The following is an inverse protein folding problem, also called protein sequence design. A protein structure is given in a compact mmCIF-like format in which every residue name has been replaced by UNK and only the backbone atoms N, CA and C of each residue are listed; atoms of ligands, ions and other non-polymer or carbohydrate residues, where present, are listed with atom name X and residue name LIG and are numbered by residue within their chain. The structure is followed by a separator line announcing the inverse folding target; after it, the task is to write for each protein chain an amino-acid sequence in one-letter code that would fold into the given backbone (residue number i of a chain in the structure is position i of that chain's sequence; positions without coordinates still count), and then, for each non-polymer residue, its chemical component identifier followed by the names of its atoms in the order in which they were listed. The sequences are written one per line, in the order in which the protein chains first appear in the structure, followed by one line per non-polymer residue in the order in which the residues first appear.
data_IF_851755337997
#
_entry.id   IF_851755337997
#
_cell.length_a   1.000
_cell.length_b   1.000
_cell.length_c   1.000
_cell.angle_alpha   90.00
_cell.angle_beta   90.00
_cell.angle_gamma   90.00
#
_symmetry.space_group_name_H-M   'P 1'
#
loop_
_entity.id
_entity.type
_entity.pdbx_description
1 polymer ?
#
# COMPACT_ATOMS: atom_id res chain seq x y z
N UNK A 1 -25.25 23.73 5.93
CA UNK A 1 -24.09 23.39 4.43
C UNK A 1 -23.53 21.71 4.83
N UNK A 2 -24.55 20.97 4.59
CA UNK A 2 -24.08 19.26 4.45
C UNK A 2 -23.67 19.08 2.77
N UNK A 3 -22.22 18.97 2.60
CA UNK A 3 -21.30 18.38 2.53
C UNK A 3 -21.59 17.37 2.37
N UNK A 4 -22.18 16.66 1.27
CA UNK A 4 -22.46 15.28 0.95
C UNK A 4 -20.51 13.93 0.45
N UNK A 5 -19.87 13.99 1.70
CA UNK A 5 -18.96 13.70 1.86
C UNK A 5 -19.24 12.19 0.98
N UNK A 6 -18.31 11.76 -0.02
CA UNK A 6 -18.28 11.01 -0.61
C UNK A 6 -17.71 9.37 0.12
N UNK A 7 -18.14 8.40 0.38
CA UNK A 7 -18.02 7.20 0.94
C UNK A 7 -15.98 6.74 0.37
N UNK A 8 -16.01 6.54 1.77
CA UNK A 8 -14.12 6.24 1.08
C UNK A 8 -14.38 4.88 0.53
N UNK A 9 -13.63 4.14 -0.61
CA UNK A 9 -13.46 3.26 -1.08
C UNK A 9 -12.22 2.68 -1.01
N UNK A 10 -12.34 1.36 -0.48
CA UNK A 10 -10.75 0.61 -0.39
C UNK A 10 -10.92 -0.62 -1.27
N UNK A 11 -9.94 -0.89 -1.82
CA UNK A 11 -9.70 -1.62 -2.79
C UNK A 11 -8.60 -2.76 -1.81
N UNK A 12 -8.99 -3.47 -1.40
CA UNK A 12 -8.64 -4.50 -0.79
C UNK A 12 -7.10 -5.57 -1.62
N UNK A 13 -6.61 -6.39 -1.06
CA UNK A 13 -5.63 -7.28 -1.54
C UNK A 13 -5.23 -7.16 -2.83
N UNK A 14 -4.76 -6.01 -2.67
CA UNK A 14 -4.14 -5.30 -3.91
C UNK A 14 -4.80 -5.08 -5.30
N UNK A 15 -6.24 -5.24 -5.41
CA UNK A 15 -6.63 -6.09 -6.66
C UNK A 15 -6.26 -7.08 -7.13
N UNK A 16 -5.87 -7.74 -6.50
CA UNK A 16 -5.35 -9.16 -7.29
C UNK A 16 -6.49 -9.85 -8.11
N UNK A 17 -5.62 -10.79 -8.94
CA UNK A 17 -4.90 -10.07 -10.12
C UNK A 17 -4.70 -9.06 -11.07
N UNK A 18 -5.87 -8.17 -10.69
CA UNK A 18 -6.08 -7.11 -11.68
C UNK A 18 -5.26 -6.31 -10.90
N UNK A 19 -4.45 -6.25 -10.32
CA UNK A 19 -3.56 -4.67 -9.96
C UNK A 19 -3.75 -3.62 -10.66
N UNK A 20 -2.87 -3.34 -11.84
CA UNK A 20 -2.50 -2.24 -12.56
C UNK A 20 -4.36 -1.58 -12.77
N UNK A 21 -5.41 -2.43 -13.14
CA UNK A 21 -7.01 -1.61 -13.04
C UNK A 21 -7.18 -1.39 -11.74
N UNK A 22 -6.91 -1.87 -10.83
CA UNK A 22 -7.24 -1.17 -9.43
C UNK A 22 -6.21 -0.15 -8.88
N UNK A 23 -5.19 -0.15 -9.34
CA UNK A 23 -4.10 1.07 -9.79
C UNK A 23 -4.75 2.21 -10.08
N UNK A 24 -5.27 1.75 -11.13
CA UNK A 24 -5.68 2.95 -11.93
C UNK A 24 -6.53 4.11 -11.71
N UNK A 25 -7.60 2.70 -10.87
CA UNK A 25 -8.87 3.53 -10.61
C UNK A 25 -8.73 4.23 -9.00
N UNK A 26 -7.70 4.15 -8.65
CA UNK A 26 -7.39 4.41 -7.27
C UNK A 26 -6.69 5.77 -7.56
N UNK A 27 -5.97 6.08 -8.51
CA UNK A 27 -5.22 7.08 -9.11
C UNK A 27 -6.18 7.97 -9.44
N UNK A 28 -7.18 7.90 -10.28
CA UNK A 28 -8.62 8.14 -10.73
C UNK A 28 -9.56 9.48 -9.64
N UNK A 29 -10.01 8.38 -8.65
CA UNK A 29 -10.59 8.96 -7.47
C UNK A 29 -10.19 9.46 -6.54
N UNK A 30 -10.74 10.63 -6.11
CA UNK A 30 -9.83 10.95 -4.81
C UNK A 30 -10.18 10.28 -3.50
N UNK A 31 -11.54 9.47 -3.55
CA UNK A 31 -12.13 8.66 -2.53
C UNK A 31 -11.72 7.19 -2.29
N UNK A 32 -10.33 6.95 -2.97
CA UNK A 32 -10.59 5.57 -3.62
C UNK A 32 -8.80 5.31 -2.67
N UNK A 33 -9.00 3.90 -1.99
CA UNK A 33 -7.67 3.38 -1.52
C UNK A 33 -7.30 2.34 -1.85
N UNK A 34 -6.09 1.96 -1.76
CA UNK A 34 -5.15 0.55 -2.35
C UNK A 34 -4.76 0.20 -1.23
N UNK A 35 -5.36 -1.00 -0.72
CA UNK A 35 -4.94 -2.07 0.32
C UNK A 35 -4.18 -3.34 0.05
N UNK A 36 -3.12 -3.30 0.15
CA UNK A 36 -1.99 -4.53 0.30
C UNK A 36 -2.32 -5.34 0.73
N UNK A 37 -2.99 -6.09 1.66
CA UNK A 37 -3.36 -7.25 2.54
C UNK A 37 -3.39 -8.39 2.03
N UNK A 38 -3.34 -9.67 2.11
CA UNK A 38 -3.31 -10.82 1.95
C UNK A 38 -2.61 -11.27 0.78
N UNK A 39 -2.34 -9.98 -0.05
CA UNK A 39 -1.84 -10.36 -0.99
C UNK A 39 -0.07 -10.39 -1.09
N UNK A 40 0.33 -9.19 0.45
CA UNK A 40 1.52 -9.81 0.56
C UNK A 40 1.92 -11.10 0.94
N UNK A 41 1.50 -11.52 2.15
CA UNK A 41 1.41 -13.08 2.56
C UNK A 41 1.11 -13.99 1.37
N UNK A 42 0.91 -14.13 0.48
CA UNK A 42 0.36 -14.71 -0.58
C UNK A 42 1.62 -15.17 -1.77
N UNK A 43 1.70 -13.34 -1.89
CA UNK A 43 2.22 -14.01 -3.55
C UNK A 43 3.94 -13.28 -3.07
N UNK A 44 4.40 -14.61 -3.29
CA UNK A 44 5.91 -15.05 -3.06
C UNK A 44 7.27 -14.06 -4.11
N UNK A 45 6.92 -14.66 -5.36
CA UNK A 45 8.06 -14.17 -6.26
C UNK A 45 7.44 -12.77 -6.93
N UNK A 46 6.10 -12.45 -6.95
CA UNK A 46 5.62 -11.40 -7.35
C UNK A 46 5.66 -10.00 -6.54
N UNK A 47 6.03 -10.34 -5.38
CA UNK A 47 5.85 -9.42 -4.21
C UNK A 47 6.52 -8.09 -4.84
N UNK A 48 7.81 -8.19 -5.53
CA UNK A 48 8.78 -6.51 -5.70
C UNK A 48 7.56 -5.87 -7.06
N UNK A 49 7.63 -6.69 -7.90
CA UNK A 49 6.35 -6.36 -8.93
C UNK A 49 5.64 -5.48 -8.54
N UNK A 50 4.26 -6.36 -7.62
CA UNK A 50 3.67 -6.00 -7.42
C UNK A 50 3.31 -4.69 -6.67
N UNK A 51 4.75 -4.50 -5.81
CA UNK A 51 5.43 -2.96 -5.02
C UNK A 51 5.77 -1.68 -6.20
N UNK A 52 6.30 -2.57 -7.20
CA UNK A 52 6.52 -1.67 -8.09
C UNK A 52 5.55 -1.21 -8.77
N UNK A 53 4.51 -1.97 -9.11
CA UNK A 53 3.36 -1.60 -10.02
C UNK A 53 2.17 -0.34 -9.22
N UNK A 54 2.20 -0.99 -8.15
CA UNK A 54 1.65 -0.25 -6.83
C UNK A 54 1.95 1.12 -6.99
N UNK A 55 3.27 1.26 -6.30
CA UNK A 55 4.21 3.00 -6.98
C UNK A 55 4.34 3.52 -8.03
N UNK A 56 3.95 2.81 -8.89
CA UNK A 56 4.00 3.65 -10.34
C UNK A 56 3.32 4.44 -10.73
N UNK A 57 1.72 3.77 -10.18
CA UNK A 57 0.33 5.02 -10.09
C UNK A 57 -0.20 5.74 -9.01
N UNK A 58 -0.53 4.86 -8.22
CA UNK A 58 -0.92 5.23 -6.69
C UNK A 58 -0.10 6.36 -5.96
N UNK A 59 -0.63 7.17 -5.83
CA UNK A 59 -0.23 8.69 -4.61
C UNK A 59 0.32 7.88 -3.39
N UNK A 60 1.03 7.61 -2.72
CA UNK A 60 1.45 7.31 -1.29
C UNK A 60 0.83 7.71 -0.29
N UNK A 61 0.22 8.60 -0.72
CA UNK A 61 -1.06 8.77 0.69
C UNK A 61 -2.44 8.12 0.44
N UNK A 62 -2.11 7.38 -0.35
CA UNK A 62 -3.93 6.32 -0.90
C UNK A 62 -3.62 5.09 -0.20
N UNK A 63 -2.03 4.44 -0.27
CA UNK A 63 -1.70 3.54 -0.17
C UNK A 63 -2.07 3.07 1.26
N UNK A 64 -2.38 1.60 1.58
CA UNK A 64 -2.77 1.02 3.04
C UNK A 64 -1.84 -0.16 3.19
N UNK A 65 -1.00 -0.42 3.90
CA UNK A 65 -1.04 -1.98 4.37
C UNK A 65 -1.89 -2.52 5.68
N UNK A 66 -2.11 -3.91 5.41
CA UNK A 66 -2.33 -4.61 6.31
C UNK A 66 -1.95 -5.90 5.92
N UNK A 67 -2.45 -6.93 6.84
CA UNK A 67 -1.49 -8.38 7.13
C UNK A 67 -2.81 -8.92 6.50
N UNK A 68 -4.25 -8.97 6.84
CA UNK A 68 -5.43 -9.39 6.69
C UNK A 68 -5.28 -11.23 7.28
N UNK A 69 -4.59 -10.85 8.45
CA UNK A 69 -4.18 -12.63 8.33
C UNK A 69 -5.07 -13.69 9.10
N UNK A 70 -6.37 -12.81 10.22
CA UNK A 70 -7.58 -13.44 10.31
C UNK A 70 -7.05 -14.57 11.74
N UNK A 71 -6.78 -15.68 11.33
CA UNK A 71 -6.43 -16.66 12.42
C UNK A 71 -5.48 -16.78 12.00
N UNK A 72 -4.41 -16.95 11.41
CA UNK A 72 -3.23 -17.51 11.13
C UNK A 72 -2.57 -16.63 11.52
N UNK A 73 -1.91 -16.53 13.23
CA UNK A 73 -0.28 -15.65 13.55
C UNK A 73 0.62 -16.09 12.57
N UNK A 74 1.34 -16.66 11.84
CA UNK A 74 2.55 -16.60 11.10
C UNK A 74 1.78 -15.89 9.90
N UNK A 75 0.91 -15.57 9.28
CA UNK A 75 1.04 -14.54 8.42
C UNK A 75 0.48 -13.04 8.67
N UNK A 76 0.50 -12.74 10.12
CA UNK A 76 0.98 -11.23 10.96
C UNK A 76 2.79 -11.28 10.52
N UNK A 77 3.07 -12.40 10.82
CA UNK A 77 4.72 -12.38 10.57
C UNK A 77 5.14 -12.10 9.38
N UNK A 78 4.50 -12.62 8.44
CA UNK A 78 5.33 -13.50 7.10
C UNK A 78 4.51 -11.58 6.23
N UNK A 79 3.52 -11.15 6.38
CA UNK A 79 2.90 -10.00 6.34
C UNK A 79 4.14 -8.76 6.47
N UNK A 80 4.30 -8.80 7.84
CA UNK A 80 5.22 -7.99 8.38
C UNK A 80 6.98 -7.65 7.61
N UNK A 81 7.37 -8.96 7.87
CA UNK A 81 8.63 -8.96 7.35
C UNK A 81 8.54 -8.85 5.85
N UNK A 82 7.80 -9.39 4.80
CA UNK A 82 7.43 -9.06 3.16
C UNK A 82 7.39 -8.07 3.12
N UNK A 83 6.40 -7.45 3.55
CA UNK A 83 5.66 -5.85 3.38
C UNK A 83 6.90 -4.97 3.56
N UNK A 84 7.79 -5.20 5.06
CA UNK A 84 8.80 -4.43 5.33
C UNK A 84 9.86 -4.26 3.88
N UNK A 85 9.86 -5.51 3.38
CA UNK A 85 11.46 -6.19 2.41
C UNK A 85 11.31 -5.79 1.64
N UNK A 86 10.28 -6.13 0.62
CA UNK A 86 9.79 -5.81 -0.48
C UNK A 86 9.22 -4.42 -0.99
N UNK A 87 8.58 -3.69 -0.12
CA UNK A 87 8.83 -2.30 -0.03
C UNK A 87 9.85 -1.24 0.16
N UNK A 88 10.65 -1.86 0.44
CA UNK A 88 12.01 -1.19 0.87
C UNK A 88 12.77 -1.33 -0.18
N UNK A 89 12.63 -2.89 -0.95
CA UNK A 89 13.54 -2.90 -2.39
C UNK A 89 12.98 -1.98 -3.27
N UNK A 90 11.64 -1.55 -3.13
CA UNK A 90 10.96 -1.16 -4.26
C UNK A 90 11.07 0.28 -4.43
N UNK A 91 10.84 0.81 -3.07
CA UNK A 91 11.79 1.82 -2.90
C UNK A 91 12.98 2.19 -3.56
N UNK A 92 14.26 1.61 -2.85
CA UNK A 92 15.30 1.53 -3.43
C UNK A 92 16.00 1.15 -5.31
N UNK A 93 14.78 1.03 -5.84
CA UNK A 93 14.56 1.07 -6.98
C UNK A 93 14.50 2.15 -7.96
N UNK A 94 13.76 3.30 -7.15
CA UNK A 94 13.42 4.51 -7.35
C UNK A 94 14.11 5.38 -6.88
N UNK A 95 15.38 4.81 -6.02
CA UNK A 95 16.34 6.16 -5.17
C UNK A 95 17.22 5.95 -6.14
N UNK A 96 17.92 4.38 -6.15
CA UNK A 96 18.86 4.36 -7.01
C UNK A 96 18.73 4.85 -8.60
N UNK A 97 17.11 5.36 -8.99
CA UNK A 97 16.95 5.91 -10.68
C UNK A 97 16.97 7.31 -10.52
N UNK A 98 17.43 7.77 -9.46
CA UNK A 98 17.39 9.10 -8.94
C UNK A 98 15.82 9.80 -8.87
N UNK A 99 15.08 9.57 -8.88
CA UNK A 99 13.27 9.84 -8.46
C UNK A 99 13.26 10.16 -7.17
N UNK A 100 13.32 9.13 -6.21
CA UNK A 100 13.26 9.88 -5.17
C UNK A 100 14.90 9.62 -4.27
N UNK A 101 14.94 10.66 -3.47
CA UNK A 101 15.94 10.39 -2.37
C UNK A 101 15.31 10.05 -1.01
N UNK A 102 16.50 9.63 -0.83
CA UNK A 102 16.62 8.04 0.34
C UNK A 102 15.43 8.85 1.65
N UNK A 103 15.46 10.25 1.81
CA UNK A 103 14.62 10.61 2.11
C UNK A 103 13.05 10.29 2.52
N UNK A 104 12.70 10.83 1.36
CA UNK A 104 11.36 10.42 0.62
C UNK A 104 11.09 9.44 0.24
N UNK A 105 12.27 8.33 0.25
CA UNK A 105 11.78 6.79 0.38
C UNK A 105 11.25 6.36 1.65
N UNK A 106 11.93 6.88 2.68
CA UNK A 106 11.92 6.28 4.11
C UNK A 106 10.38 7.57 4.55
N UNK A 107 10.23 8.55 4.29
CA UNK A 107 8.79 9.25 4.52
C UNK A 107 7.60 8.27 3.56
N UNK A 108 7.79 7.82 2.61
CA UNK A 108 6.52 7.12 1.56
C UNK A 108 6.06 5.91 2.48
N UNK A 109 7.69 5.14 2.87
CA UNK A 109 7.51 4.02 3.59
C UNK A 109 6.92 3.96 5.53
N UNK A 110 6.79 5.06 5.63
CA UNK A 110 6.41 5.28 6.97
C UNK A 110 4.34 5.62 6.50
N UNK A 111 4.50 6.20 5.64
CA UNK A 111 3.12 6.73 5.27
C UNK A 111 2.38 5.55 4.76
N UNK A 112 2.93 4.35 4.43
CA UNK A 112 2.15 3.59 3.90
C UNK A 112 2.39 2.05 4.93
N UNK A 113 3.00 2.03 5.63
CA UNK A 113 3.24 1.09 6.52
C UNK A 113 2.23 1.65 8.02
N UNK A 114 1.86 2.76 7.96
CA UNK A 114 1.35 3.11 9.34
C UNK A 114 0.45 4.58 9.13
N UNK A 115 0.63 5.48 8.90
CA UNK A 115 0.13 6.42 8.98
C UNK A 115 -0.93 6.71 8.03
N UNK A 116 -1.23 6.66 6.57
CA UNK A 116 -2.29 6.29 5.99
C UNK A 116 -3.40 5.37 6.29
N UNK A 117 -3.12 4.61 7.41
CA UNK A 117 -4.10 3.90 8.37
C UNK A 117 -4.53 4.62 8.77
N UNK A 118 -3.74 5.37 9.85
CA UNK A 118 -4.10 6.42 10.93
C UNK A 118 -5.08 7.48 10.98
N UNK A 119 -4.19 7.85 9.67
CA UNK A 119 -5.12 9.14 9.29
C UNK A 119 -7.04 8.66 8.58
N UNK A 120 -7.01 7.57 7.88
CA UNK A 120 -8.39 7.23 7.07
C UNK A 120 -8.85 6.78 7.89
N UNK A 121 -8.69 5.75 9.04
CA UNK A 121 -9.29 5.24 10.21
C UNK A 121 -9.70 5.92 11.24
N UNK A 122 -9.50 7.07 11.33
CA UNK A 122 -9.48 8.11 12.43
C UNK A 122 -8.60 7.44 14.09
N UNK A 123 -7.64 6.76 13.78
CA UNK A 123 -6.86 5.93 15.24
C UNK A 123 -6.05 6.85 15.85
N UNK A 124 -6.66 7.02 17.26
CA UNK A 124 -5.50 7.82 17.89
C UNK A 124 -4.32 7.07 18.68
N UNK A 125 -3.54 7.63 19.32
CA UNK A 125 -2.05 7.26 19.89
C UNK A 125 -2.45 6.42 21.51
#
# INVERSE_FOLDING_TARGET
NGVMRMPQIIMIHAGYPLIGRGTWLTHLYPNCHFELSLATPLIHHGLLRMYLEVLEVVPLSKILFGSDAYNLPEFYWLAAKWGRRFLAQAFAVYVDAGILTSSEAIAGARMILHENNRRLYHLED
#
